data_IF_767149563887
#
_entry.id   IF_767149563887
#
_cell.length_a   1.000
_cell.length_b   1.000
_cell.length_c   1.000
_cell.angle_alpha   90.00
_cell.angle_beta   90.00
_cell.angle_gamma   90.00
#
_symmetry.space_group_name_H-M   'P 1'
#
loop_
_entity.id
_entity.type
_entity.pdbx_description
1 polymer ?
#
# COMPACT_ATOMS: atom_id res chain seq x y z
N UNK A 1 24.80 11.47 -1.42
CA UNK A 1 23.51 12.36 -2.34
C UNK A 1 22.51 12.03 -1.51
N UNK A 2 21.38 13.05 -0.64
CA UNK A 2 20.57 13.17 -0.23
C UNK A 2 19.62 12.46 -1.44
N UNK A 3 18.89 11.45 -1.15
CA UNK A 3 17.95 10.73 -2.26
C UNK A 3 16.75 11.20 -1.45
N UNK A 4 16.03 12.67 -2.14
CA UNK A 4 14.80 13.17 -1.80
C UNK A 4 14.05 12.11 -1.96
N UNK A 5 13.33 11.20 -0.63
CA UNK A 5 12.58 10.20 -0.63
C UNK A 5 11.18 10.69 -0.63
N UNK A 6 10.91 11.56 -2.10
CA UNK A 6 9.48 12.05 -2.12
C UNK A 6 9.40 11.01 -3.78
N UNK A 7 8.55 10.81 -3.94
CA UNK A 7 7.53 10.07 -4.76
C UNK A 7 7.14 11.19 -5.75
N UNK A 8 7.45 10.68 -7.16
CA UNK A 8 6.83 11.20 -8.28
C UNK A 8 6.00 11.98 -7.98
N UNK A 9 5.14 13.32 -9.09
CA UNK A 9 4.02 13.48 -8.40
C UNK A 9 3.27 13.16 -8.96
N UNK A 10 1.45 13.14 -8.42
CA UNK A 10 0.81 12.34 -8.32
C UNK A 10 0.34 12.02 -9.76
N UNK A 11 -0.24 13.22 -10.47
CA UNK A 11 -1.17 13.36 -11.37
C UNK A 11 -0.02 13.34 -12.91
N UNK A 12 1.24 13.51 -12.41
CA UNK A 12 1.72 12.47 -13.50
C UNK A 12 1.95 10.92 -13.91
N UNK A 13 2.03 10.35 -12.80
CA UNK A 13 1.95 9.01 -12.36
C UNK A 13 0.27 8.27 -13.03
N UNK A 14 -0.38 9.49 -12.95
CA UNK A 14 -1.95 8.90 -13.44
C UNK A 14 -2.03 8.72 -15.02
N UNK A 15 -1.21 10.30 -14.97
CA UNK A 15 -1.74 10.31 -17.11
C UNK A 15 -0.72 9.41 -17.57
N UNK A 16 0.59 8.91 -16.99
CA UNK A 16 0.82 7.31 -17.92
C UNK A 16 0.33 6.27 -17.70
N UNK A 17 0.11 6.17 -16.63
CA UNK A 17 -0.90 4.39 -16.27
C UNK A 17 -2.32 4.79 -17.88
N UNK A 18 -2.80 6.56 -17.56
CA UNK A 18 -3.84 6.08 -18.53
C UNK A 18 -3.45 6.19 -19.94
N UNK A 19 -2.50 6.94 -20.52
CA UNK A 19 -1.44 6.78 -21.25
C UNK A 19 -1.04 5.30 -21.88
N UNK A 20 -0.77 4.37 -21.01
CA UNK A 20 -0.62 2.80 -21.43
C UNK A 20 -1.54 2.27 -21.03
N UNK A 21 -3.10 2.59 -20.62
CA UNK A 21 -4.19 1.78 -20.57
C UNK A 21 -4.46 0.94 -19.38
N UNK A 22 -3.18 0.99 -18.33
CA UNK A 22 -3.42 0.62 -17.11
C UNK A 22 -4.57 1.31 -16.83
N UNK A 23 -5.25 -0.18 -15.90
CA UNK A 23 -6.96 0.92 -15.45
C UNK A 23 -6.37 0.74 -13.84
N UNK A 24 -6.06 1.35 -13.40
CA UNK A 24 -5.32 1.76 -11.82
C UNK A 24 -5.33 3.25 -11.94
N UNK A 25 -5.70 3.40 -10.87
CA UNK A 25 -5.20 5.09 -10.14
C UNK A 25 -3.70 5.15 -10.00
N UNK A 26 -3.37 6.15 -9.84
CA UNK A 26 -2.05 5.84 -9.11
C UNK A 26 -1.66 5.99 -7.51
N UNK A 27 -2.67 5.64 -6.63
CA UNK A 27 -3.18 5.23 -5.04
C UNK A 27 -3.19 3.81 -5.39
N UNK A 28 -4.04 3.36 -6.48
CA UNK A 28 -4.19 2.18 -6.11
C UNK A 28 -2.42 1.60 -6.88
N UNK A 29 -2.11 1.94 -7.73
CA UNK A 29 -0.88 0.92 -8.23
C UNK A 29 0.38 1.24 -7.05
N UNK A 30 0.26 2.20 -6.41
CA UNK A 30 1.09 2.64 -4.81
C UNK A 30 0.65 1.34 -3.91
N UNK A 31 -0.65 1.28 -3.65
CA UNK A 31 -1.24 0.39 -3.05
C UNK A 31 -0.76 -0.85 -3.54
N UNK A 32 -0.67 -1.65 -4.46
CA UNK A 32 -0.64 -2.69 -4.71
C UNK A 32 1.09 -3.14 -5.09
N UNK A 33 1.93 -2.24 -5.27
CA UNK A 33 3.31 -2.04 -5.34
C UNK A 33 3.85 -2.23 -3.28
N UNK A 34 3.13 -1.30 -2.59
CA UNK A 34 2.94 -1.24 -0.97
C UNK A 34 3.21 -3.23 -0.30
N UNK A 35 1.60 -3.21 -1.12
CA UNK A 35 1.07 -4.42 -0.38
C UNK A 35 2.20 -5.88 -1.07
N UNK A 36 2.98 -5.57 -1.79
CA UNK A 36 3.91 -6.54 -2.33
C UNK A 36 5.08 -6.44 -1.28
N UNK A 37 5.71 -5.43 -1.02
CA UNK A 37 6.49 -4.78 -0.41
C UNK A 37 6.26 -5.52 0.97
N UNK A 38 4.86 -5.06 1.56
CA UNK A 38 4.70 -5.58 3.07
C UNK A 38 4.54 -6.59 3.17
N UNK A 39 4.64 -7.79 1.75
CA UNK A 39 4.09 -9.10 2.10
C UNK A 39 5.51 -9.56 2.34
N UNK A 40 7.04 -8.96 1.96
CA UNK A 40 8.05 -9.57 2.34
C UNK A 40 8.49 -10.13 0.73
N UNK A 41 7.95 -9.16 -0.13
CA UNK A 41 9.05 -9.47 -1.33
C UNK A 41 10.27 -8.29 -1.23
N UNK A 42 10.92 -8.82 -1.83
CA UNK A 42 12.53 -8.23 -2.09
C UNK A 42 13.53 -8.01 -3.32
N UNK A 43 13.07 -8.96 -4.21
CA UNK A 43 13.70 -9.18 -5.32
C UNK A 43 13.00 -8.14 -6.79
N UNK A 44 13.41 -8.60 -8.09
CA UNK A 44 12.95 -8.29 -9.16
C UNK A 44 11.45 -8.96 -9.79
N UNK A 45 10.76 -10.09 -8.63
CA UNK A 45 9.38 -10.70 -8.68
C UNK A 45 8.59 -9.77 -8.76
N UNK A 46 8.40 -8.11 -8.20
CA UNK A 46 7.55 -7.80 -8.05
C UNK A 46 7.03 -7.03 -9.42
N UNK A 47 7.83 -6.67 -10.06
CA UNK A 47 7.78 -6.16 -12.10
C UNK A 47 6.44 -7.53 -12.46
N UNK A 48 7.06 -8.72 -12.71
CA UNK A 48 5.74 -9.62 -12.61
C UNK A 48 4.64 -9.78 -12.59
N UNK A 49 4.86 -9.76 -10.93
CA UNK A 49 3.23 -9.61 -9.86
C UNK A 49 2.47 -8.56 -10.67
N UNK A 50 3.25 -7.22 -10.40
CA UNK A 50 2.13 -6.21 -11.03
C UNK A 50 1.82 -5.71 -12.38
N UNK A 51 2.84 -6.32 -13.10
CA UNK A 51 2.32 -6.74 -14.53
C UNK A 51 1.51 -7.70 -14.66
N UNK A 52 1.56 -8.80 -14.28
CA UNK A 52 -0.02 -10.27 -14.17
C UNK A 52 -1.47 -9.59 -13.59
N UNK A 53 -1.00 -8.65 -12.23
CA UNK A 53 -2.16 -8.51 -11.80
C UNK A 53 -3.05 -7.06 -12.54
N UNK A 54 -2.14 -6.38 -13.11
CA UNK A 54 -2.79 -5.24 -13.94
C UNK A 54 -2.45 -4.92 -15.13
N UNK A 55 -2.01 -5.53 -16.01
CA UNK A 55 -1.73 -5.67 -17.56
C UNK A 55 -1.66 -7.10 -18.24
N UNK A 56 -2.37 -7.70 -17.86
CA UNK A 56 -2.25 -9.34 -18.60
C UNK A 56 -0.97 -10.02 -18.40
N UNK A 57 0.10 -9.91 -17.66
CA UNK A 57 1.07 -10.37 -17.81
C UNK A 57 2.10 -9.54 -18.55
N UNK A 58 1.54 -8.48 -19.42
CA UNK A 58 2.38 -8.05 -20.09
C UNK A 58 3.04 -7.11 -19.75
N UNK A 59 4.64 -7.34 -19.84
CA UNK A 59 5.85 -6.31 -19.42
C UNK A 59 4.90 -4.64 -19.59
N UNK A 60 5.21 -3.66 -18.83
CA UNK A 60 5.34 -2.19 -19.11
C UNK A 60 5.99 -1.59 -19.91
N UNK A 61 6.05 -0.40 -20.76
CA UNK A 61 6.66 0.44 -21.62
C UNK A 61 7.83 0.58 -20.69
N UNK A 62 8.89 1.59 -21.31
CA UNK A 62 10.16 1.76 -20.29
C UNK A 62 9.41 3.48 -20.22
N UNK A 63 8.95 3.84 -20.60
CA UNK A 63 8.42 5.13 -19.97
C UNK A 63 7.64 5.31 -18.90
N UNK A 64 7.14 3.94 -18.63
CA UNK A 64 5.87 3.59 -17.38
C UNK A 64 6.74 2.89 -16.26
N UNK A 65 7.61 1.80 -16.81
CA UNK A 65 8.47 0.98 -15.73
C UNK A 65 9.35 1.56 -15.28
N UNK A 66 9.94 2.75 -15.84
CA UNK A 66 11.09 3.56 -14.56
C UNK A 66 10.37 4.56 -13.60
N UNK A 67 9.12 5.39 -13.55
CA UNK A 67 8.67 6.15 -12.97
C UNK A 67 7.97 5.05 -11.31
N UNK A 68 7.63 3.43 -12.02
CA UNK A 68 6.71 2.45 -11.13
C UNK A 68 8.28 2.35 -10.62
N UNK A 69 9.44 1.92 -10.81
CA UNK A 69 10.36 1.86 -10.22
C UNK A 69 10.85 1.95 -9.14
N UNK A 70 10.84 3.64 -9.77
CA UNK A 70 11.20 4.89 -8.59
C UNK A 70 9.97 5.29 -7.47
N UNK A 71 8.98 4.42 -7.85
CA UNK A 71 7.94 4.53 -6.28
C UNK A 71 8.15 3.33 -5.61
N UNK A 72 8.53 2.27 -6.40
CA UNK A 72 9.51 1.09 -5.62
C UNK A 72 10.17 0.92 -4.71
N UNK A 73 11.55 1.82 -5.47
CA UNK A 73 12.15 2.16 -4.54
C UNK A 73 12.27 2.90 -3.43
N UNK A 74 11.95 4.30 -3.58
CA UNK A 74 11.16 5.00 -2.41
C UNK A 74 10.16 4.54 -1.22
N UNK A 75 9.08 3.71 -1.88
CA UNK A 75 8.48 3.06 -1.08
C UNK A 75 8.94 1.89 0.44
N UNK A 76 9.88 1.04 -0.44
CA UNK A 76 10.94 0.10 0.04
C UNK A 76 12.09 0.55 1.00
N UNK A 77 12.82 1.99 0.87
CA UNK A 77 13.36 2.72 1.67
C UNK A 77 12.80 3.28 2.78
N UNK A 78 11.65 4.19 2.40
CA UNK A 78 10.59 4.06 3.67
C UNK A 78 9.74 3.33 4.61
N UNK A 79 9.55 2.24 4.46
CA UNK A 79 9.21 1.45 5.27
C UNK A 79 10.41 0.47 5.75
N UNK A 80 11.71 0.67 5.91
CA UNK A 80 12.77 0.61 5.92
C UNK A 80 13.53 0.96 6.86
N UNK A 81 13.01 2.43 6.51
CA UNK A 81 13.11 3.34 7.81
C UNK A 81 13.08 3.88 8.78
N UNK A 82 13.34 3.95 10.19
CA UNK A 82 13.61 4.19 11.39
C UNK A 82 12.62 5.58 11.92
N UNK A 83 12.58 6.25 10.99
CA UNK A 83 11.56 7.67 11.34
C UNK A 83 10.28 7.82 10.77
N UNK A 84 9.69 6.42 10.78
CA UNK A 84 8.36 6.12 10.24
C UNK A 84 8.15 6.70 9.18
N UNK A 85 8.91 7.40 8.03
CA UNK A 85 8.77 8.23 6.87
C UNK A 85 7.73 7.52 6.02
N UNK A 86 7.62 6.01 5.89
CA UNK A 86 6.51 5.87 5.23
C UNK A 86 5.24 6.68 4.91
N UNK A 87 4.77 7.08 4.12
CA UNK A 87 3.22 7.59 3.45
C UNK A 87 2.66 6.96 2.36
N UNK A 88 1.26 6.91 2.30
CA UNK A 88 0.69 6.41 1.00
C UNK A 88 0.52 7.69 0.15
N UNK A 89 0.26 7.10 -1.26
CA UNK A 89 0.38 7.92 -2.14
C UNK A 89 -1.24 8.40 -2.82
N UNK A 90 -1.86 9.50 -2.00
CA UNK A 90 -2.86 10.03 -2.06
C UNK A 90 -3.53 10.91 -2.99
N UNK A 91 -4.25 11.36 -3.44
CA UNK A 91 -4.77 12.72 -4.30
C UNK A 91 -4.36 13.87 -2.72
N UNK A 92 -3.67 15.04 -3.56
CA UNK A 92 -2.86 16.15 -2.67
C UNK A 92 -4.23 17.48 -2.09
N UNK A 93 -4.39 17.55 -0.80
CA UNK A 93 -5.75 17.87 -0.93
C UNK A 93 -5.25 19.83 -0.62
N UNK A 94 -4.02 19.95 -0.64
CA UNK A 94 -3.08 21.16 -1.29
C UNK A 94 -3.52 21.68 -2.35
N UNK A 95 -3.99 20.91 -3.14
CA UNK A 95 -4.22 21.48 -4.77
C UNK A 95 -5.72 21.63 -4.66
N UNK A 96 -6.29 22.91 -5.43
CA UNK A 96 -7.63 23.31 -5.32
C UNK A 96 -8.54 22.51 -6.36
N UNK A 97 -8.17 21.51 -6.58
CA UNK A 97 -9.22 20.64 -7.33
C UNK A 97 -9.33 19.17 -6.70
N UNK A 98 -8.59 18.72 -5.85
CA UNK A 98 -9.19 17.69 -5.17
C UNK A 98 -9.97 17.87 -4.04
N UNK A 99 -11.54 17.12 -4.18
CA UNK A 99 -12.21 16.44 -2.96
C UNK A 99 -11.94 15.60 -1.69
N UNK A 100 -12.39 15.65 -0.61
CA UNK A 100 -12.36 15.00 0.06
C UNK A 100 -12.72 13.66 -0.07
N UNK A 101 -14.01 13.26 -1.46
CA UNK A 101 -13.98 12.54 -1.58
C UNK A 101 -13.93 11.78 -2.35
N UNK A 102 -12.59 12.08 -3.29
CA UNK A 102 -11.54 11.96 -4.39
C UNK A 102 -10.38 10.98 -3.96
N UNK A 103 -10.62 11.46 -2.49
CA UNK A 103 -9.23 11.19 -1.47
C UNK A 103 -9.68 10.09 -0.49
N UNK A 104 -10.91 10.02 -0.12
CA UNK A 104 -11.59 9.12 0.28
C UNK A 104 -11.52 7.55 -0.91
N UNK A 105 -11.97 8.22 -2.11
CA UNK A 105 -12.23 7.17 -3.40
C UNK A 105 -10.77 6.52 -3.15
N UNK A 106 -9.84 7.30 -3.29
CA UNK A 106 -7.98 7.20 -3.47
C UNK A 106 -7.54 6.41 -1.90
N UNK A 107 -8.36 6.57 -1.02
CA UNK A 107 -7.88 5.99 0.34
C UNK A 107 -8.31 3.98 -0.08
N UNK A 108 -9.59 4.16 -0.47
CA UNK A 108 -10.66 2.63 -0.16
C UNK A 108 -9.64 2.27 -2.08
N UNK A 109 -8.99 2.31 -2.65
CA UNK A 109 -8.51 1.72 -3.73
C UNK A 109 -7.20 1.54 -3.75
N UNK A 110 -6.37 1.93 -3.07
CA UNK A 110 -4.85 2.02 -1.84
C UNK A 110 -5.25 0.95 -1.44
N UNK A 111 -5.99 0.77 -0.51
CA UNK A 111 -6.47 -0.19 0.16
C UNK A 111 -6.95 -1.95 -0.03
N UNK A 112 -7.36 -1.54 -1.10
CA UNK A 112 -7.57 -2.58 -2.00
C UNK A 112 -6.78 -3.21 -2.42
N UNK A 113 -5.72 -2.34 -3.10
CA UNK A 113 -4.80 -2.83 -4.06
C UNK A 113 -3.84 -3.69 -2.97
N UNK A 114 -3.30 -2.85 -2.39
CA UNK A 114 -2.63 -3.28 -1.20
C UNK A 114 -2.96 -4.55 -0.58
N UNK A 115 -4.46 -4.65 0.00
CA UNK A 115 -4.86 -6.11 0.07
C UNK A 115 -4.62 -7.44 -1.10
N UNK A 116 -4.58 -6.72 -2.04
CA UNK A 116 -4.35 -7.57 -3.17
C UNK A 116 -3.07 -7.79 -3.71
N UNK A 117 -2.15 -6.97 -3.54
CA UNK A 117 -0.33 -7.45 -3.24
C UNK A 117 -0.32 -8.22 -1.86
N UNK A 118 -0.61 -7.64 -1.17
CA UNK A 118 -0.10 -8.82 0.25
C UNK A 118 -0.72 -10.17 -0.17
N UNK A 119 -1.73 -10.36 -0.49
CA UNK A 119 -2.46 -11.33 -0.42
C UNK A 119 -2.03 -12.39 -1.71
N UNK A 120 -1.16 -11.75 -2.35
CA UNK A 120 -0.39 -12.58 -3.63
C UNK A 120 0.92 -13.21 -2.62
N UNK A 121 1.52 -12.60 -2.10
CA UNK A 121 2.79 -12.71 -1.73
C UNK A 121 2.42 -13.64 0.01
N UNK A 122 1.30 -13.55 0.58
CA UNK A 122 1.53 -14.13 1.32
C UNK A 122 -0.06 -15.11 1.40
N UNK A 123 0.18 -16.35 0.45
CA UNK A 123 -1.00 -16.76 0.19
C UNK A 123 -1.62 -17.64 1.41
N UNK A 124 -1.23 -17.26 2.79
CA UNK A 124 -2.26 -17.96 3.90
C UNK A 124 -2.23 -16.65 4.74
N UNK A 125 -2.53 -16.07 4.30
CA UNK A 125 -3.06 -14.97 4.96
C UNK A 125 -4.49 -15.23 5.55
N UNK A 126 -5.52 -15.59 5.51
CA UNK A 126 -6.35 -16.23 6.40
C UNK A 126 -6.21 -17.05 7.74
N UNK A 127 -4.93 -17.57 7.58
CA UNK A 127 -4.26 -18.21 8.85
C UNK A 127 -3.51 -17.78 9.37
N UNK A 128 -3.41 -16.61 9.53
CA UNK A 128 -3.23 -15.33 10.49
C UNK A 128 -3.67 -15.32 11.63
N UNK A 129 -3.27 -15.27 12.65
CA UNK A 129 -3.76 -14.74 13.83
C UNK A 129 -3.02 -13.68 14.88
N UNK A 130 -3.92 -13.76 15.70
CA UNK A 130 -3.71 -12.39 16.88
C UNK A 130 -4.02 -10.79 16.19
N UNK A 131 -3.15 -9.92 16.50
CA UNK A 131 -2.69 -8.94 16.40
C UNK A 131 -2.98 -8.07 14.55
N UNK A 132 -2.05 -8.62 13.86
CA UNK A 132 -2.28 -8.88 12.35
C UNK A 132 -3.87 -9.29 11.89
N UNK A 133 -4.02 -10.43 12.29
CA UNK A 133 -5.71 -11.03 12.05
C UNK A 133 -6.62 -9.52 11.70
N UNK A 134 -6.89 -9.07 13.04
CA UNK A 134 -7.89 -7.80 13.21
C UNK A 134 -7.36 -6.66 12.44
N UNK A 135 -6.09 -6.16 12.14
CA UNK A 135 -5.89 -5.35 11.35
C UNK A 135 -5.97 -6.01 9.76
N UNK A 136 -5.90 -6.86 9.19
CA UNK A 136 -6.26 -7.23 7.89
C UNK A 136 -7.74 -7.03 7.67
N UNK A 137 -8.58 -7.56 8.93
CA UNK A 137 -10.21 -7.21 9.28
C UNK A 137 -10.21 -5.57 8.76
N UNK A 138 -9.69 -5.30 9.36
CA UNK A 138 -9.91 -3.48 9.58
C UNK A 138 -9.62 -3.00 7.61
N UNK A 139 -8.65 -3.27 7.10
CA UNK A 139 -8.31 -3.08 6.47
C UNK A 139 -9.47 -3.32 5.03
N UNK A 140 -9.71 -4.58 5.82
CA UNK A 140 -11.03 -5.02 4.56
C UNK A 140 -12.05 -4.18 4.48
N UNK A 141 -12.36 -3.55 5.83
CA UNK A 141 -13.52 -2.87 6.19
C UNK A 141 -13.70 -1.59 5.29
N UNK A 142 -12.20 -0.81 5.45
CA UNK A 142 -11.76 0.10 5.11
C UNK A 142 -11.61 0.29 3.52
N UNK A 143 -11.33 -0.93 2.80
CA UNK A 143 -11.77 -1.13 1.65
C UNK A 143 -13.36 -0.85 0.50
N UNK A 144 -13.81 -1.10 1.88
CA UNK A 144 -15.48 -0.95 1.64
C UNK A 144 -15.71 0.34 1.80
N UNK A 145 -15.05 1.44 2.37
CA UNK A 145 -15.82 2.53 3.24
C UNK A 145 -16.42 3.45 2.13
N UNK A 146 -17.55 3.49 2.60
CA UNK A 146 -18.55 4.91 1.92
C UNK A 146 -18.66 5.96 2.85
N UNK A 147 -18.91 7.28 2.18
CA UNK A 147 -19.23 8.04 3.42
C UNK A 147 -20.10 8.60 2.46
N UNK A 148 -21.51 9.61 3.47
CA UNK A 148 -21.92 10.29 2.73
C UNK A 148 -21.99 11.49 2.40
N UNK A 149 -23.01 11.66 1.11
CA UNK A 149 -21.97 13.36 0.66
C UNK A 149 -22.90 14.12 0.89
N UNK A 150 -24.01 13.75 1.90
CA UNK A 150 -24.89 15.26 2.93
C UNK A 150 -24.24 15.65 3.93
N UNK A 151 -22.95 14.62 4.27
CA UNK A 151 -22.43 14.97 5.24
C UNK A 151 -21.30 16.20 5.33
N UNK A 152 -20.86 16.71 6.78
CA UNK A 152 -19.90 18.03 6.44
C UNK A 152 -18.75 17.75 6.21
N UNK A 153 -18.14 17.97 5.30
CA UNK A 153 -16.99 17.84 4.60
C UNK A 153 -15.68 18.02 5.46
N UNK A 154 -15.45 18.97 5.66
CA UNK A 154 -14.70 19.49 6.99
C UNK A 154 -14.37 18.30 8.33
N UNK A 155 -15.68 17.29 8.63
CA UNK A 155 -15.83 16.63 9.56
C UNK A 155 -15.44 15.09 8.71
N UNK A 156 -15.87 14.92 7.35
CA UNK A 156 -15.55 13.91 6.88
C UNK A 156 -13.93 14.05 6.47
N UNK A 157 -13.46 15.14 6.35
CA UNK A 157 -12.02 15.55 5.92
C UNK A 157 -11.18 15.34 7.47
N UNK A 158 -11.53 15.32 8.49
CA UNK A 158 -10.89 15.33 9.84
C UNK A 158 -11.08 13.81 9.81
N UNK A 159 -11.96 12.91 9.67
CA UNK A 159 -12.41 11.53 9.87
C UNK A 159 -11.52 10.88 8.92
N UNK A 160 -11.09 11.56 7.57
CA UNK A 160 -10.50 10.45 6.44
C UNK A 160 -8.51 10.95 7.08
N UNK A 161 -8.06 11.75 7.31
CA UNK A 161 -7.00 11.92 8.24
C UNK A 161 -6.38 10.64 8.90
N UNK A 162 -7.56 10.52 10.11
CA UNK A 162 -7.15 9.32 11.20
C UNK A 162 -7.37 7.84 10.32
N UNK A 163 -8.10 7.64 9.70
CA UNK A 163 -8.25 6.54 8.28
C UNK A 163 -7.37 6.22 7.68
N UNK A 164 -6.25 7.38 7.38
CA UNK A 164 -4.87 7.69 6.27
C UNK A 164 -4.38 7.01 7.49
N UNK A 165 -3.85 7.86 8.60
CA UNK A 165 -2.84 7.06 10.08
C UNK A 165 -3.05 5.61 10.17
N UNK A 166 -4.09 5.48 10.21
CA UNK A 166 -4.59 3.97 11.06
C UNK A 166 -4.15 2.57 9.60
N UNK A 167 -4.62 3.30 8.43
CA UNK A 167 -3.63 2.36 7.17
C UNK A 167 -2.41 2.06 7.10
N UNK A 168 -1.67 3.81 6.79
CA UNK A 168 -0.01 4.08 7.52
C UNK A 168 0.54 2.88 8.24
N UNK A 169 0.16 2.91 10.01
CA UNK A 169 0.71 2.60 10.51
C UNK A 169 0.46 0.89 10.38
N UNK A 170 -0.53 0.34 9.50
CA UNK A 170 -1.54 -0.80 9.54
C UNK A 170 -0.59 -1.83 8.39
N UNK A 171 0.19 -0.60 7.43
CA UNK A 171 0.79 -1.39 6.57
C UNK A 171 2.84 -1.73 6.93
N UNK A 172 2.75 -0.65 7.87
CA UNK A 172 3.89 -0.25 8.85
C UNK A 172 4.80 -2.19 9.47
N UNK A 173 3.14 -2.35 10.40
CA UNK A 173 2.86 -3.12 10.95
C UNK A 173 3.02 -4.49 10.33
N UNK A 174 2.54 -4.64 9.17
CA UNK A 174 2.65 -5.51 7.97
C UNK A 174 3.48 -5.62 7.35
N UNK A 175 4.33 -5.09 7.23
CA UNK A 175 6.01 -5.29 6.66
C UNK A 175 6.64 -5.40 7.89
N UNK A 176 6.81 -5.47 8.80
CA UNK A 176 7.32 -5.74 9.78
C UNK A 176 7.18 -7.26 10.39
N UNK A 177 6.11 -7.75 10.36
CA UNK A 177 5.74 -8.85 10.87
C UNK A 177 6.12 -10.07 9.90
N UNK A 178 6.08 -9.54 8.33
CA UNK A 178 6.48 -10.24 7.00
C UNK A 178 7.67 -10.23 6.46
N UNK A 179 8.33 -9.01 6.90
CA UNK A 179 10.12 -8.92 6.87
C UNK A 179 11.11 -9.29 7.91
N UNK A 180 10.67 -9.03 9.01
CA UNK A 180 11.54 -9.34 10.09
C UNK A 180 10.44 -10.22 10.93
N UNK A 181 10.04 -11.84 10.58
CA UNK A 181 9.58 -12.81 11.34
C UNK A 181 10.29 -13.03 12.87
N UNK A 182 9.82 -12.44 14.15
CA UNK A 182 10.28 -12.58 15.12
C UNK A 182 10.22 -14.38 15.39
N UNK A 183 11.64 -14.57 15.26
CA UNK A 183 12.19 -15.89 15.73
C UNK A 183 11.93 -15.72 17.01
N UNK A 184 10.78 -16.57 17.20
CA UNK A 184 10.44 -17.00 18.41
C UNK A 184 10.93 -18.72 18.65
N UNK A 185 12.18 -17.96 20.13
CA UNK A 185 12.65 -19.42 20.26
C UNK A 185 11.77 -20.81 20.52
N UNK A 186 12.64 -21.59 20.04
CA UNK A 186 11.57 -23.01 20.41
C UNK A 186 10.94 -23.49 21.74
N UNK A 187 9.85 -23.55 21.57
CA UNK A 187 9.33 -24.03 23.35
C UNK A 187 9.95 -25.04 23.58
N UNK A 188 11.40 -24.59 24.59
CA UNK A 188 11.63 -25.91 25.15
C UNK A 188 10.75 -26.70 25.49
N UNK A 189 10.34 -27.55 25.43
CA UNK A 189 9.09 -28.69 25.75
C UNK A 189 10.05 -29.50 27.35
N UNK A 190 9.40 -29.07 28.07
CA UNK A 190 9.91 -29.76 29.85
C UNK A 190 10.68 -31.05 29.49
N UNK A 191 11.93 -31.64 29.13
CA UNK A 191 12.22 -32.50 29.90
C UNK A 191 12.20 -33.44 30.98
N UNK A 192 10.96 -34.56 31.55
CA UNK A 192 11.16 -34.67 32.53
C UNK A 192 12.26 -35.83 32.95
N UNK A 193 13.02 -35.09 34.14
CA UNK A 193 13.85 -36.02 34.94
C UNK A 193 13.17 -37.06 35.77
#
# INVERSE_FOLDING_TARGET
MSIENKLPGYEAIEQLLQQHQVALTAAEMHGLIGGILCGGNHDDSWKTLVSELTNDGLSFPQALAQPLLEIYQITRNTLEDEGFMFQLFLPDDAQDNVTVFERADGLAGWVNHFLLGLGVVQPRLDKMQGELKEVIGDLRNIAQLGYDEDEDQDQLAQSLEEVIEYVRVAAIMCHNEFTHPVVTAPEQKPTLH
#
